data_IF_569541694625
#
_entry.id   IF_569541694625
#
_cell.length_a   1.000
_cell.length_b   1.000
_cell.length_c   1.000
_cell.angle_alpha   90.00
_cell.angle_beta   90.00
_cell.angle_gamma   90.00
#
_symmetry.space_group_name_H-M   'P 1'
#
loop_
_entity.id
_entity.type
_entity.pdbx_description
1 polymer ?
#
# COMPACT_ATOMS: atom_id res chain seq x y z
N UNK A 1 -10.41 -12.90 18.60
CA UNK A 1 -9.07 -12.83 18.16
C UNK A 1 -9.14 -12.18 16.80
N UNK A 2 -8.84 -10.90 16.36
CA UNK A 2 -8.65 -11.02 15.22
C UNK A 2 -7.02 -11.04 14.37
N UNK A 3 -7.14 -12.24 13.83
CA UNK A 3 -5.70 -12.30 13.01
C UNK A 3 -5.99 -11.80 11.56
N UNK A 4 -5.07 -10.66 11.92
CA UNK A 4 -4.83 -10.13 10.15
C UNK A 4 -3.28 -10.47 9.79
N UNK A 5 -3.67 -10.24 8.21
CA UNK A 5 -2.20 -10.55 7.42
C UNK A 5 -1.29 -9.49 7.29
N UNK A 6 -0.07 -9.02 7.47
CA UNK A 6 0.43 -7.83 6.73
C UNK A 6 1.97 -8.09 6.40
N UNK A 7 2.12 -7.79 4.95
CA UNK A 7 3.99 -8.50 4.43
C UNK A 7 3.94 -7.63 4.28
N UNK A 8 5.42 -6.74 4.35
CA UNK A 8 6.43 -6.94 5.18
C UNK A 8 5.61 -7.41 7.12
N UNK A 9 6.56 -7.17 7.67
CA UNK A 9 5.66 -7.70 9.04
C UNK A 9 5.62 -6.44 9.71
N UNK A 10 4.23 -5.78 10.19
CA UNK A 10 4.73 -4.38 10.51
C UNK A 10 4.77 -3.91 11.38
N UNK A 11 5.93 -2.67 11.71
CA UNK A 11 6.20 -1.93 13.12
C UNK A 11 7.71 -2.21 13.01
N UNK A 12 7.98 -3.88 11.34
CA UNK A 12 9.31 -4.06 11.79
C UNK A 12 10.38 -3.05 11.47
N UNK A 13 11.39 -3.50 11.41
CA UNK A 13 12.50 -2.57 10.01
C UNK A 13 12.49 -3.47 8.79
N UNK A 14 11.61 -4.23 8.37
CA UNK A 14 11.42 -4.94 7.27
C UNK A 14 10.64 -4.41 6.81
N UNK A 15 11.33 -3.61 5.26
CA UNK A 15 10.23 -2.90 4.14
C UNK A 15 10.76 -3.26 3.03
N UNK A 16 8.95 -3.45 2.35
CA UNK A 16 9.66 -3.85 0.34
C UNK A 16 9.23 -2.83 -0.08
N UNK A 17 10.60 -1.92 -0.64
CA UNK A 17 10.49 -0.74 -1.79
C UNK A 17 10.08 -1.44 -2.71
N UNK A 18 9.74 -0.53 -3.56
CA UNK A 18 8.61 -0.49 -4.88
C UNK A 18 9.15 0.40 -5.21
N UNK A 19 9.94 0.44 -6.80
CA UNK A 19 10.08 2.09 -7.99
C UNK A 19 8.92 2.02 -8.44
N UNK A 20 8.44 3.71 -8.51
CA UNK A 20 7.37 3.86 -9.19
C UNK A 20 7.56 5.26 -9.90
N UNK A 21 6.57 5.32 -10.94
CA UNK A 21 6.73 6.47 -11.76
C UNK A 21 5.34 7.03 -11.80
N UNK A 22 5.23 8.25 -11.77
CA UNK A 22 3.90 8.88 -11.85
C UNK A 22 3.86 9.04 -13.48
N UNK A 23 2.55 8.86 -13.91
CA UNK A 23 1.88 8.84 -15.17
C UNK A 23 2.19 10.51 -16.05
N UNK A 24 2.88 10.35 -16.94
CA UNK A 24 2.82 11.45 -17.44
C UNK A 24 3.58 12.53 -16.86
N UNK A 25 4.93 12.37 -16.05
CA UNK A 25 6.21 12.65 -15.79
C UNK A 25 7.06 11.98 -16.67
N UNK A 26 8.29 13.18 -16.64
CA UNK A 26 9.27 12.88 -17.06
C UNK A 26 10.21 11.57 -16.22
N UNK A 27 10.81 10.18 -17.03
CA UNK A 27 11.36 9.55 -16.37
C UNK A 27 12.57 10.47 -15.76
N UNK A 28 12.72 10.07 -14.38
CA UNK A 28 14.15 10.52 -13.84
C UNK A 28 15.25 9.80 -13.90
N UNK A 29 16.28 11.06 -13.21
CA UNK A 29 17.70 10.19 -13.65
C UNK A 29 18.00 8.72 -13.22
N UNK A 30 18.93 7.79 -13.65
CA UNK A 30 19.86 7.11 -12.65
C UNK A 30 19.47 7.02 -11.29
N UNK A 31 18.82 6.42 -10.50
CA UNK A 31 19.34 6.92 -9.13
C UNK A 31 18.50 7.85 -8.39
N UNK A 32 17.53 8.48 -8.71
CA UNK A 32 16.79 9.60 -8.51
C UNK A 32 15.22 9.00 -8.75
N UNK A 33 14.78 7.67 -9.07
CA UNK A 33 13.36 7.24 -8.92
C UNK A 33 12.67 7.01 -7.91
N UNK A 34 11.55 7.29 -8.00
CA UNK A 34 10.80 7.57 -6.32
C UNK A 34 10.35 6.10 -5.92
N UNK A 35 10.88 6.03 -5.17
CA UNK A 35 10.70 4.71 -3.68
C UNK A 35 9.17 4.79 -2.78
N UNK A 36 8.77 3.53 -3.00
CA UNK A 36 7.80 3.79 -1.44
C UNK A 36 7.16 1.97 -1.70
N UNK A 37 7.75 2.38 0.37
CA UNK A 37 7.07 0.74 0.56
C UNK A 37 5.74 0.02 0.26
N UNK A 38 6.03 -1.01 -0.23
CA UNK A 38 4.29 -1.68 -0.80
C UNK A 38 4.44 -2.80 0.68
N UNK A 39 3.17 -2.57 1.35
CA UNK A 39 2.79 -3.69 2.06
C UNK A 39 1.32 -4.21 1.59
N UNK A 40 1.20 -5.46 1.46
CA UNK A 40 0.29 -6.35 1.09
C UNK A 40 -0.82 -6.51 2.83
N UNK A 41 -2.01 -6.11 2.62
CA UNK A 41 -2.97 -5.79 4.09
C UNK A 41 -3.52 -7.08 3.71
N UNK A 42 -4.68 -7.68 4.84
CA UNK A 42 -6.07 -7.99 4.68
C UNK A 42 -6.94 -7.05 4.54
N UNK A 43 -8.19 -6.90 4.18
CA UNK A 43 -9.07 -6.33 4.00
C UNK A 43 -9.55 -5.13 5.70
N UNK A 44 -9.33 -6.41 6.66
CA UNK A 44 -9.65 -5.86 7.95
C UNK A 44 -8.61 -5.14 8.47
N UNK A 45 -7.15 -5.12 8.00
CA UNK A 45 -6.09 -4.37 8.71
C UNK A 45 -6.13 -3.45 9.88
N UNK A 46 -6.61 -1.64 8.46
CA UNK A 46 -6.78 -0.42 8.96
C UNK A 46 -7.63 -0.39 9.92
N UNK A 47 -9.09 -1.22 10.24
CA UNK A 47 -9.71 -1.89 10.83
C UNK A 47 -9.45 -1.99 12.50
N UNK A 48 -8.35 -3.24 12.01
CA UNK A 48 -7.74 -3.69 13.66
C UNK A 48 -7.07 -2.84 14.08
N UNK A 49 -5.93 -1.92 13.17
CA UNK A 49 -5.27 -0.80 13.53
C UNK A 49 -5.74 -0.13 13.78
N UNK A 50 -6.57 0.51 13.88
CA UNK A 50 -7.95 2.02 14.05
C UNK A 50 -7.13 2.71 13.06
N UNK A 51 -6.74 2.95 12.10
CA UNK A 51 -6.50 3.77 11.11
C UNK A 51 -7.22 4.26 9.86
N UNK A 52 -8.14 5.87 10.38
CA UNK A 52 -9.37 5.99 9.59
C UNK A 52 -8.76 6.31 7.76
N UNK A 53 -9.81 6.26 7.55
CA UNK A 53 -9.71 6.56 5.71
C UNK A 53 -10.22 8.06 5.69
N UNK A 54 -9.56 8.77 4.95
CA UNK A 54 -9.02 10.44 4.33
C UNK A 54 -10.51 9.81 3.49
N UNK A 55 -9.85 9.53 2.37
CA UNK A 55 -11.25 9.84 1.37
C UNK A 55 -10.67 8.09 0.49
N UNK A 56 -11.73 7.55 -0.35
CA UNK A 56 -11.63 6.68 -0.86
C UNK A 56 -12.66 5.58 0.20
N UNK A 57 -11.96 4.30 -0.01
CA UNK A 57 -12.57 3.45 0.61
C UNK A 57 -11.28 1.99 0.95
N UNK A 58 -11.24 1.37 1.92
CA UNK A 58 -11.02 0.03 2.52
C UNK A 58 -10.98 -0.59 1.23
N UNK A 59 -10.17 -1.82 1.24
CA UNK A 59 -10.42 -3.20 -0.02
C UNK A 59 -11.07 -3.73 0.89
N UNK A 60 -11.59 -4.29 0.18
CA UNK A 60 -13.24 -5.61 0.22
C UNK A 60 -12.90 -6.79 -0.62
N UNK A 61 -13.84 -7.46 -0.23
CA UNK A 61 -13.88 -9.01 -1.06
C UNK A 61 -13.91 -8.91 -2.68
N UNK A 62 -14.40 -7.93 -3.60
CA UNK A 62 -14.23 -7.63 -4.83
C UNK A 62 -12.80 -7.13 -5.64
N UNK A 63 -11.99 -6.88 -4.46
CA UNK A 63 -10.38 -6.56 -4.80
C UNK A 63 -9.39 -7.61 -5.31
N UNK A 64 -10.21 -8.62 -5.98
CA UNK A 64 -9.45 -9.88 -6.35
C UNK A 64 -7.92 -9.28 -7.56
N UNK A 65 -7.38 -10.51 -7.70
CA UNK A 65 -6.77 -10.43 -8.87
C UNK A 65 -6.80 -10.86 -10.08
N UNK A 66 -7.74 -10.84 -10.54
CA UNK A 66 -8.77 -10.51 -11.51
C UNK A 66 -9.81 -9.13 -11.79
N UNK A 67 -9.87 -8.68 -10.74
CA UNK A 67 -10.25 -7.40 -10.89
C UNK A 67 -9.53 -6.28 -10.98
N UNK A 68 -9.59 -4.94 -11.11
CA UNK A 68 -9.13 -3.86 -11.69
C UNK A 68 -8.34 -3.89 -10.58
N UNK A 69 -6.79 -3.80 -10.40
CA UNK A 69 -6.11 -3.17 -9.42
C UNK A 69 -5.86 -1.86 -8.73
N UNK A 70 -5.89 -1.60 -7.23
CA UNK A 70 -6.71 -1.00 -6.46
C UNK A 70 -4.94 -1.17 -5.63
N UNK A 71 -4.89 0.27 -4.78
CA UNK A 71 -4.13 0.33 -4.13
C UNK A 71 -4.46 1.65 -3.34
N UNK A 72 -4.40 1.17 -1.76
CA UNK A 72 -4.33 2.35 -0.83
C UNK A 72 -3.24 3.06 -0.55
N UNK A 73 -2.99 4.52 -0.53
CA UNK A 73 -2.19 5.29 -0.22
C UNK A 73 -2.04 5.70 0.84
N UNK A 74 -0.88 6.19 1.44
CA UNK A 74 -0.53 7.23 2.97
C UNK A 74 0.45 8.20 2.14
N UNK A 75 -0.12 9.73 3.16
CA UNK A 75 0.72 10.59 2.80
C UNK A 75 1.50 10.84 3.28
N UNK A 76 2.99 11.22 2.29
CA UNK A 76 4.35 11.78 2.80
C UNK A 76 4.11 12.82 3.88
N UNK A 77 3.82 12.61 4.77
CA UNK A 77 4.74 13.60 5.74
C UNK A 77 5.92 13.61 6.21
#
# INVERSE_FOLDING_TARGET
>A
MNVDIAYPMPLSSSGSGITYYADGTPLPAAGQAQTAESISVSETYFKTMNIPMVAGRYFNEFDTADSQRVAIVTPNV
#
